data_IF_333652474210
#
_entry.id   IF_333652474210
#
_cell.length_a   1.000
_cell.length_b   1.000
_cell.length_c   1.000
_cell.angle_alpha   90.00
_cell.angle_beta   90.00
_cell.angle_gamma   90.00
#
_symmetry.space_group_name_H-M   'P 1'
#
loop_
_entity.id
_entity.type
_entity.pdbx_description
1 polymer ?
#
# COMPACT_ATOMS: atom_id res chain seq x y z
N UNK A 1 -15.93 15.50 4.89
CA UNK A 1 -15.78 13.52 4.52
C UNK A 1 -14.71 13.32 5.37
N UNK A 2 -14.79 12.11 6.01
CA UNK A 2 -13.25 11.83 6.89
C UNK A 2 -12.64 11.17 5.23
N UNK A 3 -11.26 10.75 4.87
CA UNK A 3 -10.87 10.44 3.84
C UNK A 3 -9.89 9.30 4.69
N UNK A 4 -10.53 7.87 4.68
CA UNK A 4 -9.58 6.88 5.60
C UNK A 4 -8.37 6.68 4.70
N UNK A 5 -7.32 6.56 5.15
CA UNK A 5 -6.38 5.85 4.14
C UNK A 5 -5.16 4.76 5.34
N UNK A 6 -4.48 3.91 4.63
CA UNK A 6 -3.51 3.24 5.40
C UNK A 6 -2.01 3.93 4.90
N UNK A 7 -0.83 3.74 5.67
CA UNK A 7 0.10 4.24 5.42
C UNK A 7 1.50 3.37 5.19
N UNK A 8 2.00 3.17 4.22
CA UNK A 8 3.29 2.23 3.97
C UNK A 8 4.44 2.92 3.78
N UNK A 9 5.29 2.52 4.19
CA UNK A 9 6.97 2.31 4.30
C UNK A 9 7.60 1.71 3.25
N UNK A 10 7.55 2.46 1.95
CA UNK A 10 8.69 1.43 1.09
C UNK A 10 10.13 2.18 1.04
N UNK A 11 10.92 0.70 1.42
CA UNK A 11 12.57 0.77 1.06
C UNK A 11 13.29 0.38 0.10
N UNK A 12 14.11 1.29 -0.79
CA UNK A 12 14.91 0.88 -2.16
C UNK A 12 16.52 0.76 -1.00
N UNK A 13 16.63 -0.74 -1.63
CA UNK A 13 18.34 -0.81 -1.15
C UNK A 13 19.23 -0.61 -2.10
N UNK A 14 18.60 -0.64 -3.56
CA UNK A 14 19.30 -0.85 -4.69
C UNK A 14 20.06 0.51 -4.72
N UNK A 15 21.30 0.78 -5.77
CA UNK A 15 22.44 2.07 -6.09
C UNK A 15 21.52 3.05 -7.14
N UNK A 16 20.02 2.87 -7.37
CA UNK A 16 19.12 3.89 -8.34
C UNK A 16 17.73 3.68 -8.21
N UNK A 17 17.45 5.04 -8.29
CA UNK A 17 15.93 5.06 -8.21
C UNK A 17 14.97 4.16 -9.05
N UNK A 18 14.05 3.50 -8.07
CA UNK A 18 13.09 2.69 -8.84
C UNK A 18 11.52 3.11 -8.25
N UNK A 19 10.68 2.55 -9.65
CA UNK A 19 9.20 1.91 -8.97
C UNK A 19 8.65 0.85 -9.02
N UNK A 20 8.03 1.43 -7.91
CA UNK A 20 7.82 0.02 -6.98
C UNK A 20 6.14 -0.05 -6.84
N UNK A 21 5.32 -1.59 -7.61
CA UNK A 21 4.11 -1.36 -7.31
C UNK A 21 3.66 -2.07 -6.11
N UNK A 22 2.87 -1.55 -5.46
CA UNK A 22 2.62 -1.61 -4.08
C UNK A 22 1.16 -1.63 -4.22
N UNK A 23 0.84 -2.95 -3.43
CA UNK A 23 0.03 -3.78 -3.31
C UNK A 23 -0.54 -3.62 -2.10
N UNK A 24 -1.92 -3.58 -1.08
CA UNK A 24 -2.43 -3.44 -0.14
C UNK A 24 -3.74 -4.23 -0.07
N UNK A 25 -4.00 -5.37 0.58
CA UNK A 25 -5.29 -5.74 0.94
C UNK A 25 -5.80 -5.36 2.17
N UNK A 26 -7.12 -5.06 2.57
CA UNK A 26 -7.74 -4.54 3.62
C UNK A 26 -8.64 -6.10 3.61
N UNK A 27 -8.70 -6.60 4.72
CA UNK A 27 -9.55 -7.91 4.89
C UNK A 27 -10.52 -7.20 6.55
N UNK A 28 -11.66 -7.97 6.70
CA UNK A 28 -12.24 -8.02 7.85
C UNK A 28 -12.32 -8.99 8.99
N UNK A 29 -13.10 -8.62 10.01
CA UNK A 29 -12.54 -9.35 11.28
C UNK A 29 -12.67 -11.02 11.02
N UNK A 30 -13.14 -11.57 9.74
CA UNK A 30 -13.28 -12.87 9.49
C UNK A 30 -11.90 -13.02 8.78
N UNK A 31 -11.00 -12.61 8.09
CA UNK A 31 -10.19 -12.41 7.58
C UNK A 31 -10.32 -12.59 5.66
N UNK A 32 -11.89 -12.22 5.73
CA UNK A 32 -12.02 -11.61 4.29
C UNK A 32 -11.45 -10.60 3.62
N UNK A 33 -11.11 -11.15 2.46
CA UNK A 33 -10.98 -9.25 1.38
C UNK A 33 -12.13 -8.74 1.52
N UNK A 34 -11.90 -7.52 1.93
CA UNK A 34 -12.74 -6.43 1.20
C UNK A 34 -12.50 -5.83 0.42
N UNK A 35 -11.12 -5.41 0.27
CA UNK A 35 -10.83 -4.62 -1.12
C UNK A 35 -9.46 -4.70 -1.10
N UNK A 36 -8.87 -4.42 -2.49
CA UNK A 36 -7.42 -3.96 -2.53
C UNK A 36 -7.11 -2.90 -3.05
N UNK A 37 -6.05 -1.99 -2.87
CA UNK A 37 -5.91 -0.55 -2.94
C UNK A 37 -4.21 -0.50 -2.97
N UNK A 38 -3.93 0.30 -3.50
CA UNK A 38 -2.34 0.42 -4.06
C UNK A 38 -2.40 1.35 -5.30
N UNK A 39 -0.43 1.87 -5.49
CA UNK A 39 -0.24 2.24 -6.68
C UNK A 39 1.27 1.97 -7.18
N UNK A 40 1.91 2.59 -8.34
CA UNK A 40 3.27 3.03 -8.41
C UNK A 40 3.73 3.77 -7.27
N UNK A 41 4.86 3.64 -6.63
CA UNK A 41 5.77 4.52 -6.15
C UNK A 41 7.22 4.66 -6.43
N UNK A 42 7.02 5.86 -6.61
CA UNK A 42 8.42 6.23 -6.89
C UNK A 42 9.71 6.62 -5.54
N UNK A 43 10.81 5.54 -5.23
CA UNK A 43 11.82 5.75 -4.30
C UNK A 43 13.25 5.66 -4.33
N UNK A 44 13.56 6.32 -3.95
CA UNK A 44 15.28 7.17 -4.67
C UNK A 44 16.21 5.98 -4.19
N UNK A 45 17.07 6.06 -4.52
CA UNK A 45 17.89 5.10 -4.37
C UNK A 45 18.59 4.94 -3.42
N UNK A 46 18.77 4.42 -2.43
CA UNK A 46 19.20 3.63 -1.03
C UNK A 46 18.23 4.36 0.17
N UNK A 47 16.96 4.96 -0.44
CA UNK A 47 16.21 5.60 0.40
C UNK A 47 15.05 4.84 0.71
N UNK A 48 13.83 5.95 1.10
CA UNK A 48 12.34 5.23 1.50
C UNK A 48 11.61 6.36 0.83
N UNK A 49 10.09 6.33 1.10
CA UNK A 49 8.89 7.09 0.87
C UNK A 49 8.21 6.15 0.97
N UNK A 50 7.30 7.23 2.10
CA UNK A 50 5.78 7.36 2.58
C UNK A 50 5.18 7.08 1.95
N UNK A 51 4.03 5.87 1.69
CA UNK A 51 2.86 6.09 0.60
C UNK A 51 1.71 5.98 1.21
N UNK A 52 0.64 6.83 0.67
CA UNK A 52 -0.88 6.79 1.28
C UNK A 52 -1.60 5.78 0.48
N UNK A 53 -1.93 4.56 1.17
CA UNK A 53 -3.13 3.88 0.17
C UNK A 53 -4.86 4.37 0.49
N UNK A 54 -5.15 5.04 -0.30
CA UNK A 54 -6.30 5.56 -0.07
C UNK A 54 -7.15 4.64 -0.03
N UNK A 55 -8.51 4.78 0.57
CA UNK A 55 -9.33 3.73 0.94
C UNK A 55 -10.77 4.18 0.34
N UNK A 56 -10.77 5.57 -0.29
CA UNK A 56 -11.66 6.18 -0.58
C UNK A 56 -12.42 5.56 -1.71
N UNK A 57 -14.05 5.34 -1.58
CA UNK A 57 -15.41 4.94 -2.45
C UNK A 57 -15.48 3.77 -1.70
N UNK A 58 -15.26 2.66 -0.92
CA UNK A 58 -15.63 1.10 -0.76
C UNK A 58 -17.15 1.20 0.04
N UNK A 59 -17.50 2.36 0.74
CA UNK A 59 -18.53 2.19 1.41
C UNK A 59 -18.28 1.05 2.56
N UNK A 60 -17.32 0.52 2.73
CA UNK A 60 -16.64 -0.68 3.18
C UNK A 60 -16.01 -0.40 4.33
N UNK A 61 -15.61 0.64 4.70
CA UNK A 61 -14.64 1.38 5.95
C UNK A 61 -14.81 0.60 7.05
N UNK A 62 -16.12 0.76 7.66
CA UNK A 62 -15.90 0.67 8.81
C UNK A 62 -16.10 -1.08 8.92
N UNK A 63 -16.16 -2.06 7.89
CA UNK A 63 -16.00 -3.40 7.98
C UNK A 63 -13.80 -4.02 7.89
N UNK A 64 -13.34 -3.04 7.46
CA UNK A 64 -11.99 -3.30 8.08
C UNK A 64 -11.65 -3.56 9.24
N UNK A 65 -10.75 -4.71 9.29
CA UNK A 65 -10.11 -4.56 11.13
C UNK A 65 -8.40 -4.78 10.94
N UNK A 66 -8.11 -5.44 9.52
CA UNK A 66 -6.44 -5.25 9.53
C UNK A 66 -5.97 -5.14 7.81
N UNK A 67 -5.29 -4.80 7.84
CA UNK A 67 -4.33 -4.73 6.05
C UNK A 67 -3.12 -5.57 6.23
N UNK A 68 -2.98 -6.26 5.35
CA UNK A 68 -1.81 -7.07 4.62
C UNK A 68 -1.05 -6.49 3.52
N UNK A 69 -0.04 -6.03 3.57
CA UNK A 69 1.01 -5.72 2.30
C UNK A 69 1.88 -7.04 2.05
N UNK A 70 2.28 -7.07 0.88
CA UNK A 70 3.37 -7.95 0.01
C UNK A 70 4.39 -7.14 0.51
N UNK A 71 5.50 -8.16 1.58
CA UNK A 71 6.83 -7.46 2.20
C UNK A 71 7.70 -7.38 0.83
N UNK A 72 7.32 -7.66 -0.51
CA UNK A 72 8.27 -7.56 -1.46
C UNK A 72 7.53 -6.83 -2.49
N UNK A 73 8.28 -5.73 -2.77
CA UNK A 73 7.57 -4.75 -3.86
C UNK A 73 8.61 -4.93 -5.15
N UNK A 74 7.92 -5.25 -6.02
CA UNK A 74 9.08 -5.73 -7.46
C UNK A 74 9.06 -3.97 -8.36
N UNK A 75 10.52 -3.80 -8.52
CA UNK A 75 10.34 -2.58 -9.46
C UNK A 75 10.58 -2.94 -11.14
N UNK A 76 9.78 -2.41 -11.54
CA UNK A 76 9.38 -2.31 -13.16
C UNK A 76 10.40 -1.60 -13.88
N UNK A 77 10.74 -1.65 -14.90
CA UNK A 77 11.97 -1.21 -15.60
C UNK A 77 11.60 -0.85 -17.46
#
# INVERSE_FOLDING_TARGET
MADPYATVEVRNPNGRDAVFFVKMTFKNGRGLVVLSAGDQVSVPAKGRTTYRVFVIGSGHVEEIAHCEVDPIAVANW
#
